data_IF_944424526754
#
_entry.id   IF_944424526754
#
_cell.length_a   1.000
_cell.length_b   1.000
_cell.length_c   1.000
_cell.angle_alpha   90.00
_cell.angle_beta   90.00
_cell.angle_gamma   90.00
#
_symmetry.space_group_name_H-M   'P 1'
#
loop_
_entity.id
_entity.type
_entity.pdbx_description
1 polymer ?
#
# COMPACT_ATOMS: atom_id res chain seq x y z
N UNK A 1 -23.19 23.25 24.44
CA UNK A 1 -22.89 23.43 23.15
C UNK A 1 -24.82 22.73 22.29
N UNK A 2 -25.55 21.80 22.69
CA UNK A 2 -26.36 21.43 21.97
C UNK A 2 -27.61 22.61 22.77
N UNK A 3 -28.48 23.15 21.41
CA UNK A 3 -28.72 24.08 22.19
C UNK A 3 -28.49 25.67 21.86
N UNK A 4 -26.80 25.41 21.87
CA UNK A 4 -26.51 26.79 22.12
C UNK A 4 -26.62 27.41 20.52
N UNK A 5 -26.53 28.88 20.55
CA UNK A 5 -27.46 29.86 19.35
C UNK A 5 -25.66 30.62 19.54
N UNK A 6 -25.15 29.98 18.08
CA UNK A 6 -24.04 30.25 17.59
C UNK A 6 -23.93 31.70 16.52
N UNK A 7 -23.14 33.12 16.56
CA UNK A 7 -23.42 34.18 15.60
C UNK A 7 -25.13 34.71 15.95
N UNK A 8 -25.74 34.45 16.97
CA UNK A 8 -26.90 34.64 16.70
C UNK A 8 -28.01 34.05 15.65
N UNK A 9 -27.04 33.21 14.92
CA UNK A 9 -27.61 32.87 13.84
C UNK A 9 -28.28 31.18 13.43
N UNK A 10 -26.93 30.55 14.09
CA UNK A 10 -26.71 29.20 13.82
C UNK A 10 -27.34 28.29 15.02
N UNK A 11 -28.46 27.41 15.44
CA UNK A 11 -28.70 26.60 16.65
C UNK A 11 -28.30 25.30 15.83
N UNK A 12 -26.99 24.87 17.22
CA UNK A 12 -26.58 23.58 17.32
C UNK A 12 -28.12 22.67 17.29
N UNK A 13 -28.06 21.50 17.18
CA UNK A 13 -29.27 21.02 17.53
C UNK A 13 -28.42 19.09 17.82
N UNK A 14 -27.28 19.17 17.17
CA UNK A 14 -26.90 17.67 17.18
C UNK A 14 -25.34 17.27 17.22
N UNK A 15 -24.53 16.81 17.67
CA UNK A 15 -22.88 16.22 17.55
C UNK A 15 -22.96 14.91 16.31
N UNK A 16 -22.33 15.50 15.08
CA UNK A 16 -22.67 14.50 14.10
C UNK A 16 -21.17 14.26 13.63
N UNK A 17 -20.07 14.65 14.33
CA UNK A 17 -18.61 14.39 14.21
C UNK A 17 -17.78 15.12 15.23
N UNK A 18 -16.68 14.33 15.34
CA UNK A 18 -15.72 14.59 16.90
C UNK A 18 -14.51 14.19 16.08
N UNK A 19 -13.45 15.16 16.25
CA UNK A 19 -11.99 14.94 15.23
C UNK A 19 -11.47 15.28 16.54
N UNK A 20 -10.00 15.28 16.12
CA UNK A 20 -9.17 15.48 17.30
C UNK A 20 -8.56 17.11 17.91
N UNK A 21 -9.09 17.99 16.57
CA UNK A 21 -9.29 19.44 16.70
C UNK A 21 -10.55 20.02 16.81
N UNK A 22 -11.68 19.59 16.48
CA UNK A 22 -12.80 20.37 16.33
C UNK A 22 -14.11 19.05 16.31
N UNK A 23 -14.97 19.95 16.74
CA UNK A 23 -16.59 19.00 16.57
C UNK A 23 -17.13 19.75 15.27
N UNK A 24 -18.33 18.78 14.77
CA UNK A 24 -18.92 19.10 13.83
C UNK A 24 -20.65 18.72 14.56
N UNK A 25 -21.20 19.99 14.34
CA UNK A 25 -22.53 19.75 14.52
C UNK A 25 -23.44 20.00 13.49
N UNK A 26 -24.63 19.41 13.40
CA UNK A 26 -25.99 19.65 12.77
C UNK A 26 -26.40 20.97 13.66
N UNK A 27 -26.50 22.21 12.34
CA UNK A 27 -27.33 23.33 13.14
C UNK A 27 -28.73 23.74 12.56
N UNK A 28 -29.21 24.60 12.53
CA UNK A 28 -30.19 25.44 12.00
C UNK A 28 -29.55 26.50 11.66
N UNK A 29 -29.86 26.99 10.63
CA UNK A 29 -29.78 28.20 10.05
C UNK A 29 -30.75 29.26 9.90
N UNK A 30 -31.03 29.90 11.10
CA UNK A 30 -32.52 30.59 11.46
C UNK A 30 -33.14 31.84 10.42
N UNK A 31 -31.67 32.51 9.95
CA UNK A 31 -31.83 33.31 8.81
C UNK A 31 -32.56 32.81 7.59
N UNK A 32 -31.82 31.63 7.09
CA UNK A 32 -32.30 30.87 5.83
C UNK A 32 -32.75 29.59 5.77
N UNK A 33 -33.70 29.42 7.14
CA UNK A 33 -34.16 28.42 7.05
C UNK A 33 -34.05 27.34 6.65
N UNK A 34 -32.07 26.85 7.09
CA UNK A 34 -32.25 25.47 6.54
C UNK A 34 -31.35 24.69 7.34
N UNK A 35 -30.95 23.26 7.25
CA UNK A 35 -29.90 22.74 8.01
C UNK A 35 -28.59 23.34 7.29
N UNK A 36 -27.93 23.27 8.30
CA UNK A 36 -26.01 23.22 8.17
C UNK A 36 -25.06 22.01 9.10
N UNK A 37 -24.02 22.20 8.78
CA UNK A 37 -23.05 22.00 9.08
C UNK A 37 -21.86 22.62 10.05
N UNK A 38 -21.59 22.65 11.28
CA UNK A 38 -20.60 24.02 11.82
C UNK A 38 -19.67 22.86 12.79
N UNK A 39 -18.84 23.45 11.90
CA UNK A 39 -16.91 22.91 12.54
C UNK A 39 -16.75 23.90 13.19
N UNK A 40 -16.30 23.86 14.57
CA UNK A 40 -16.37 24.35 15.44
C UNK A 40 -14.87 24.06 16.44
N UNK A 41 -13.64 24.60 16.20
CA UNK A 41 -12.41 24.16 16.89
C UNK A 41 -12.46 24.19 18.02
N UNK A 42 -11.80 23.20 18.90
CA UNK A 42 -11.94 22.96 20.39
C UNK A 42 -11.67 24.00 20.97
N UNK A 43 -11.54 24.32 22.39
CA UNK A 43 -11.47 25.64 22.65
C UNK A 43 -9.78 26.06 23.28
N UNK A 44 -9.02 24.51 23.76
CA UNK A 44 -7.98 24.56 24.26
C UNK A 44 -6.66 25.13 23.02
N UNK A 45 -7.22 24.49 21.19
CA UNK A 45 -7.18 25.35 20.13
C UNK A 45 -7.41 26.64 19.83
N UNK A 46 -7.93 27.16 20.69
CA UNK A 46 -8.26 28.73 19.75
C UNK A 46 -7.61 29.61 20.69
N UNK A 47 -6.96 29.47 21.90
CA UNK A 47 -5.44 29.99 22.56
C UNK A 47 -4.74 29.98 21.24
N UNK A 48 -4.21 29.39 20.47
CA UNK A 48 -2.78 28.75 19.35
C UNK A 48 -3.12 29.29 18.61
N UNK A 49 -2.49 30.75 18.24
CA UNK A 49 -2.48 31.58 16.74
C UNK A 49 -2.13 30.88 15.63
N UNK A 50 -1.20 29.35 15.70
CA UNK A 50 -0.83 28.70 14.31
C UNK A 50 -1.90 27.60 14.63
N UNK A 51 -2.84 27.50 15.38
CA UNK A 51 -4.25 26.27 14.81
C UNK A 51 -5.21 27.06 14.68
N UNK A 52 -5.14 28.18 14.90
CA UNK A 52 -6.85 29.49 14.03
C UNK A 52 -6.04 29.63 13.34
N UNK A 53 -5.08 30.07 12.51
CA UNK A 53 -4.87 30.26 11.47
C UNK A 53 -4.31 29.03 10.38
N UNK A 54 -4.48 27.94 10.76
CA UNK A 54 -4.67 26.30 10.08
C UNK A 54 -6.45 26.79 9.49
N UNK A 55 -6.58 26.57 10.53
CA UNK A 55 -8.53 26.46 10.45
C UNK A 55 -9.50 27.27 9.52
N UNK A 56 -8.63 28.61 9.83
CA UNK A 56 -8.60 29.65 8.75
C UNK A 56 -8.38 29.53 7.56
N UNK A 57 -7.32 29.08 7.57
CA UNK A 57 -6.82 28.82 5.62
C UNK A 57 -7.73 28.08 5.14
N UNK A 58 -7.71 26.63 6.18
CA UNK A 58 -8.80 25.66 5.57
C UNK A 58 -10.44 25.96 4.93
N UNK A 59 -10.93 27.17 5.82
CA UNK A 59 -12.10 28.04 5.59
C UNK A 59 -11.62 28.43 4.00
N UNK A 60 -10.70 29.36 4.03
CA UNK A 60 -10.21 30.30 2.98
C UNK A 60 -10.11 29.55 1.53
N UNK A 61 -9.57 28.23 1.31
CA UNK A 61 -8.88 27.71 0.47
C UNK A 61 -10.52 26.85 -0.04
N UNK A 62 -10.96 25.65 0.74
CA UNK A 62 -11.71 25.01 0.41
C UNK A 62 -13.03 25.94 0.10
N UNK A 63 -13.64 27.62 0.43
CA UNK A 63 -14.61 28.49 -0.08
C UNK A 63 -14.30 28.49 -1.35
N UNK A 64 -13.26 28.98 -2.11
CA UNK A 64 -12.95 28.91 -3.52
C UNK A 64 -13.31 27.60 -4.67
N UNK A 65 -13.22 26.72 -3.97
CA UNK A 65 -14.29 25.06 -4.40
C UNK A 65 -15.62 25.08 -4.59
N UNK A 66 -16.12 25.51 -5.83
CA UNK A 66 -17.48 25.38 -6.30
C UNK A 66 -17.67 23.46 -7.40
N UNK A 67 -18.05 22.92 -6.74
CA UNK A 67 -17.95 21.58 -7.44
C UNK A 67 -19.23 20.57 -7.33
N UNK A 68 -20.10 20.26 -7.72
CA UNK A 68 -20.94 18.78 -6.94
C UNK A 68 -20.36 18.08 -5.77
N UNK A 69 -19.48 17.30 -6.25
CA UNK A 69 -18.72 16.21 -5.65
C UNK A 69 -17.87 16.92 -4.60
N UNK A 70 -18.10 18.18 -4.51
CA UNK A 70 -17.03 19.06 -2.94
C UNK A 70 -18.11 19.35 -2.17
N UNK A 71 -17.79 19.54 -0.47
CA UNK A 71 -19.14 20.01 0.39
C UNK A 71 -18.40 21.58 0.56
N UNK A 72 -19.62 22.48 0.25
CA UNK A 72 -19.77 23.90 0.07
C UNK A 72 -19.67 24.60 1.70
N UNK A 73 -18.74 25.36 1.10
CA UNK A 73 -18.22 26.28 2.52
C UNK A 73 -19.19 27.58 2.50
N UNK A 74 -20.40 27.86 3.50
CA UNK A 74 -20.98 28.81 3.14
C UNK A 74 -20.69 29.58 3.95
N UNK A 75 -20.58 29.77 5.17
CA UNK A 75 -19.80 30.86 6.31
C UNK A 75 -18.31 30.46 7.41
N UNK A 76 -17.90 31.80 7.80
CA UNK A 76 -16.82 31.80 8.62
C UNK A 76 -16.89 32.49 9.91
N UNK A 77 -16.73 32.51 11.12
CA UNK A 77 -16.68 33.21 12.15
C UNK A 77 -16.22 33.37 13.15
N UNK A 78 -16.11 34.04 14.22
CA UNK A 78 -15.41 33.89 15.65
C UNK A 78 -16.46 34.36 16.42
N UNK A 79 -16.54 33.56 17.61
CA UNK A 79 -17.80 33.75 18.86
C UNK A 79 -17.22 33.16 20.41
N UNK A 80 -16.98 34.63 21.00
CA UNK A 80 -16.33 34.32 22.38
C UNK A 80 -15.14 33.83 22.29
N UNK A 81 -13.90 34.05 21.38
CA UNK A 81 -12.38 33.24 20.74
C UNK A 81 -12.48 31.90 20.06
N UNK A 82 -13.98 31.26 20.40
CA UNK A 82 -14.22 29.89 19.11
C UNK A 82 -14.11 30.77 17.96
N UNK A 83 -13.36 29.96 16.91
CA UNK A 83 -13.64 29.57 15.87
C UNK A 83 -14.12 28.89 15.12
N UNK A 84 -15.34 28.93 14.07
CA UNK A 84 -16.18 28.24 13.46
C UNK A 84 -16.31 28.05 11.52
N UNK A 85 -16.79 27.45 11.26
CA UNK A 85 -16.62 27.15 9.58
C UNK A 85 -18.40 26.53 9.55
N UNK A 86 -19.05 27.05 8.77
CA UNK A 86 -20.48 26.89 8.26
C UNK A 86 -19.79 25.58 7.07
N UNK A 87 -21.01 24.73 6.65
CA UNK A 87 -20.50 24.14 5.18
C UNK A 87 -22.25 23.21 5.30
N UNK A 88 -22.37 23.02 3.96
CA UNK A 88 -23.80 22.72 3.79
C UNK A 88 -23.87 21.46 4.59
N UNK A 89 -25.13 21.45 4.73
CA UNK A 89 -25.30 20.03 5.76
C UNK A 89 -25.87 18.93 4.47
N UNK A 90 -25.06 17.81 4.38
CA UNK A 90 -25.36 16.66 3.79
C UNK A 90 -25.94 15.15 4.52
N UNK A 91 -27.18 15.23 4.15
CA UNK A 91 -28.18 14.29 4.22
C UNK A 91 -27.50 12.68 4.24
N UNK A 92 -27.36 12.34 4.85
CA UNK A 92 -26.74 10.76 4.81
C UNK A 92 -25.91 9.98 5.53
N UNK A 93 -24.82 8.90 5.23
CA UNK A 93 -23.88 8.48 5.74
C UNK A 93 -22.66 8.59 5.01
N UNK A 94 -22.04 8.61 5.50
CA UNK A 94 -19.87 8.99 4.87
C UNK A 94 -19.91 7.40 4.27
N UNK A 95 -18.96 7.01 2.96
CA UNK A 95 -18.30 6.04 2.21
C UNK A 95 -18.48 5.07 3.02
N UNK A 96 -17.49 5.48 4.40
CA UNK A 96 -17.04 3.71 5.12
C UNK A 96 -18.51 3.64 5.67
N UNK A 97 -19.48 3.77 5.89
CA UNK A 97 -20.50 3.60 6.76
C UNK A 97 -20.90 2.63 5.68
N UNK A 98 -21.04 3.31 4.12
CA UNK A 98 -21.38 2.61 2.89
C UNK A 98 -20.74 0.98 3.04
N UNK A 99 -19.32 1.18 3.13
CA UNK A 99 -18.31 -0.06 3.14
C UNK A 99 -18.51 -0.80 4.26
N UNK A 100 -19.23 -0.74 5.51
CA UNK A 100 -19.74 -1.73 6.47
C UNK A 100 -20.69 -2.68 6.00
N UNK A 101 -21.01 -2.50 5.01
CA UNK A 101 -22.04 -3.95 4.55
C UNK A 101 -21.20 -4.39 3.49
N UNK A 102 -19.93 -4.09 3.05
CA UNK A 102 -19.14 -4.99 2.35
C UNK A 102 -18.91 -4.43 0.64
N UNK A 103 -18.23 -5.23 -0.07
CA UNK A 103 -17.61 -4.97 -1.16
C UNK A 103 -18.58 -4.13 -1.81
N UNK A 104 -18.12 -3.19 -3.00
CA UNK A 104 -19.50 -2.70 -3.68
C UNK A 104 -19.30 -3.38 -4.89
N UNK A 105 -20.28 -3.65 -5.81
CA UNK A 105 -20.31 -3.80 -7.47
C UNK A 105 -19.47 -2.90 -8.02
N UNK A 106 -18.84 -3.45 -9.03
CA UNK A 106 -17.86 -3.07 -9.68
C UNK A 106 -18.19 -1.27 -10.85
N UNK A 107 -19.15 -1.32 -10.96
CA UNK A 107 -19.67 -0.11 -11.87
C UNK A 107 -20.07 0.70 -10.89
N UNK A 108 -20.67 0.25 -9.69
CA UNK A 108 -20.39 1.67 -8.37
C UNK A 108 -19.32 1.61 -7.86
N UNK A 109 -18.29 0.98 -7.73
CA UNK A 109 -17.23 1.52 -7.12
C UNK A 109 -16.29 2.00 -8.31
N UNK A 110 -16.67 2.07 -9.01
CA UNK A 110 -15.96 3.03 -9.97
C UNK A 110 -16.95 4.21 -10.37
N UNK A 111 -18.04 4.06 -10.49
CA UNK A 111 -18.67 5.31 -10.37
C UNK A 111 -18.39 6.34 -9.34
N UNK A 112 -17.94 5.91 -7.83
CA UNK A 112 -17.37 6.67 -6.67
C UNK A 112 -16.07 7.13 -7.01
N UNK A 113 -15.35 6.10 -7.40
CA UNK A 113 -14.02 6.68 -8.14
C UNK A 113 -14.23 7.76 -8.69
N UNK A 114 -14.55 7.70 -10.26
CA UNK A 114 -14.96 8.50 -11.06
C UNK A 114 -15.21 10.36 -10.49
N UNK A 115 -16.01 10.21 -9.44
CA UNK A 115 -16.73 11.51 -9.01
C UNK A 115 -15.71 12.20 -7.67
N UNK A 116 -15.58 11.01 -7.50
CA UNK A 116 -14.32 11.66 -6.35
C UNK A 116 -12.86 11.84 -6.65
N UNK A 117 -12.67 11.36 -8.12
CA UNK A 117 -11.27 11.32 -8.48
C UNK A 117 -11.53 13.41 -9.14
N UNK A 118 -13.10 13.86 -9.79
CA UNK A 118 -13.66 14.56 -10.41
C UNK A 118 -12.88 15.96 -9.66
N UNK A 119 -13.66 15.16 -8.35
CA UNK A 119 -13.41 17.08 -7.38
C UNK A 119 -12.25 16.78 -6.54
N UNK A 120 -11.41 15.81 -6.73
CA UNK A 120 -10.15 16.43 -6.70
C UNK A 120 -9.02 16.75 -7.45
N UNK A 121 -9.09 16.44 -8.46
CA UNK A 121 -8.80 17.31 -10.11
C UNK A 121 -9.44 18.37 -9.93
N UNK A 122 -10.64 18.70 -9.56
CA UNK A 122 -10.84 20.29 -10.00
C UNK A 122 -10.38 21.47 -8.75
N UNK A 123 -9.51 20.26 -7.41
CA UNK A 123 -9.27 20.99 -6.32
C UNK A 123 -7.21 21.35 -7.26
N UNK A 124 -6.70 20.21 -7.24
CA UNK A 124 -5.49 20.19 -7.64
C UNK A 124 -5.27 21.37 -8.87
N UNK A 125 -6.20 21.54 -9.71
CA UNK A 125 -6.04 22.40 -10.93
C UNK A 125 -6.36 24.19 -10.01
N UNK A 126 -6.45 24.02 -8.92
CA UNK A 126 -6.74 25.05 -7.85
C UNK A 126 -5.40 25.26 -7.18
N UNK A 127 -4.35 24.25 -7.12
CA UNK A 127 -3.35 24.17 -6.14
C UNK A 127 -3.36 23.75 -4.59
N UNK A 128 -4.79 23.35 -4.63
CA UNK A 128 -5.27 22.91 -3.24
C UNK A 128 -5.25 20.81 -3.31
N UNK A 129 -3.71 20.45 -2.48
CA UNK A 129 -4.17 18.55 -1.99
C UNK A 129 -4.87 18.84 -0.91
N UNK A 130 -5.78 17.99 -1.11
CA UNK A 130 -6.40 17.37 0.13
C UNK A 130 -5.71 16.36 1.00
N UNK A 131 -4.62 15.85 1.00
CA UNK A 131 -3.91 14.93 2.01
C UNK A 131 -4.17 14.12 2.96
N UNK A 132 -5.90 13.94 2.60
CA UNK A 132 -6.49 12.94 3.96
C UNK A 132 -7.58 12.23 3.00
N UNK A 133 -7.68 11.84 2.16
CA UNK A 133 -8.17 11.10 0.96
C UNK A 133 -8.76 9.65 2.07
N UNK A 134 -10.12 9.36 2.39
CA UNK A 134 -10.54 8.29 2.60
C UNK A 134 -11.61 8.37 3.34
N UNK A 135 -12.61 7.13 3.32
CA UNK A 135 -13.96 7.37 3.11
C UNK A 135 -14.80 7.71 4.42
N UNK A 136 -14.35 8.23 5.76
CA UNK A 136 -15.04 8.79 6.37
C UNK A 136 -14.99 10.59 5.77
N UNK A 137 -14.46 11.06 5.06
CA UNK A 137 -14.07 12.48 4.63
C UNK A 137 -15.26 12.23 2.73
N UNK A 138 -15.52 11.31 2.49
CA UNK A 138 -17.12 11.84 1.08
C UNK A 138 -17.96 11.39 2.10
N UNK A 139 -19.17 12.18 2.13
CA UNK A 139 -20.67 11.95 2.22
C UNK A 139 -20.99 11.69 0.81
N UNK A 140 -22.41 10.86 1.04
CA UNK A 140 -23.15 10.23 0.72
C UNK A 140 -24.37 10.89 0.76
N UNK A 141 -25.03 11.74 -0.12
CA UNK A 141 -26.33 12.32 -0.26
C UNK A 141 -27.70 11.42 -0.26
N UNK A 142 -28.56 11.36 -0.14
CA UNK A 142 -29.62 11.11 -0.24
C UNK A 142 -29.63 10.33 -1.44
N UNK A 143 -29.40 10.92 -2.90
CA UNK A 143 -29.41 10.40 -4.40
C UNK A 143 -28.24 9.36 -4.59
N UNK A 144 -27.12 9.19 -3.16
CA UNK A 144 -26.36 8.44 -3.44
C UNK A 144 -24.82 8.99 -4.38
N UNK A 145 -25.06 10.05 -4.68
CA UNK A 145 -23.51 10.91 -4.64
C UNK A 145 -22.94 11.52 -3.91
N UNK A 146 -21.51 11.18 -3.98
CA UNK A 146 -20.34 11.44 -3.01
C UNK A 146 -20.35 13.30 -3.18
N UNK A 147 -20.17 13.60 -1.76
CA UNK A 147 -19.56 14.81 -1.93
C UNK A 147 -17.98 14.53 -0.91
N UNK A 148 -16.86 15.38 -1.45
CA UNK A 148 -15.61 14.89 -0.54
C UNK A 148 -15.51 16.22 0.28
N UNK A 149 -15.09 15.81 1.59
CA UNK A 149 -15.25 16.86 2.61
C UNK A 149 -13.82 17.22 3.39
N UNK A 150 -13.70 17.78 4.64
CA UNK A 150 -12.09 18.21 4.87
C UNK A 150 -11.06 17.91 4.43
N UNK A 151 -10.80 19.17 3.62
CA UNK A 151 -9.91 19.19 2.84
C UNK A 151 -8.42 19.06 3.82
N UNK A 152 -7.88 18.54 4.15
CA UNK A 152 -6.66 18.36 5.06
C UNK A 152 -5.75 19.49 5.22
N UNK A 153 -5.89 20.71 4.68
CA UNK A 153 -4.88 22.07 5.01
C UNK A 153 -3.75 22.32 6.73
N UNK A 154 -4.62 21.41 7.33
CA UNK A 154 -4.28 21.34 9.02
C UNK A 154 -3.16 20.11 9.53
N UNK A 155 -3.20 19.59 8.54
CA UNK A 155 -2.43 17.62 8.81
C UNK A 155 -1.10 18.35 7.65
N UNK A 156 -0.12 19.76 8.16
CA UNK A 156 1.26 19.06 8.16
C UNK A 156 1.15 18.02 9.41
N UNK A 157 1.63 16.74 8.90
CA UNK A 157 1.49 15.54 9.53
C UNK A 157 3.29 16.17 10.44
N UNK A 158 3.57 16.84 11.59
CA UNK A 158 4.77 16.74 12.15
C UNK A 158 5.10 15.54 12.59
N UNK A 159 5.57 14.70 11.64
CA UNK A 159 5.78 13.22 12.15
C UNK A 159 6.73 12.95 13.62
N UNK A 160 7.76 14.63 14.18
CA UNK A 160 7.88 15.05 15.06
C UNK A 160 7.24 14.88 16.63
N UNK A 161 5.87 15.35 15.94
CA UNK A 161 5.09 15.39 17.47
C UNK A 161 3.99 14.07 17.46
N UNK A 162 4.12 13.08 16.33
CA UNK A 162 3.92 11.82 16.69
C UNK A 162 4.47 11.16 17.66
N UNK A 163 5.99 11.36 17.51
CA UNK A 163 6.62 10.22 18.61
C UNK A 163 6.80 10.73 19.88
N UNK A 164 6.50 11.99 20.10
CA UNK A 164 6.17 12.44 21.13
C UNK A 164 5.12 12.48 22.62
N UNK A 165 3.92 11.70 21.73
CA UNK A 165 2.86 12.22 22.54
C UNK A 165 2.49 10.34 22.56
N UNK A 166 2.63 9.81 22.12
CA UNK A 166 2.02 8.12 22.48
C UNK A 166 0.52 8.20 21.38
N UNK A 167 0.19 8.85 21.25
CA UNK A 167 -1.84 8.89 20.84
C UNK A 167 -1.51 9.91 19.39
N UNK A 168 -1.38 9.02 18.84
CA UNK A 168 -1.82 9.19 17.22
C UNK A 168 -3.50 9.42 17.01
N UNK A 169 -3.58 10.03 16.93
CA UNK A 169 -5.36 10.39 16.57
C UNK A 169 -4.85 10.72 14.89
N UNK A 170 -5.65 9.34 14.58
CA UNK A 170 -6.05 9.36 12.86
C UNK A 170 -5.89 7.55 12.28
N UNK A 171 -6.55 7.44 11.68
CA UNK A 171 -6.91 6.40 10.72
C UNK A 171 -5.34 6.43 9.82
N UNK A 172 -4.62 5.30 9.60
CA UNK A 172 -3.23 5.11 8.88
C UNK A 172 -3.46 4.13 7.88
N UNK A 173 -4.72 3.54 7.47
CA UNK A 173 -4.65 2.94 6.34
C UNK A 173 -5.03 3.30 5.13
N UNK A 174 -4.90 4.74 5.05
CA UNK A 174 -5.12 5.64 3.44
C UNK A 174 -3.82 6.58 3.33
N UNK A 175 -2.77 6.44 4.70
CA UNK A 175 -1.41 7.06 3.87
C UNK A 175 -0.58 7.12 3.28
N UNK A 176 0.09 7.98 2.33
CA UNK A 176 0.56 7.70 1.12
C UNK A 176 2.17 7.82 1.74
N UNK A 177 2.83 6.74 1.36
CA UNK A 177 4.46 6.59 1.64
C UNK A 177 5.05 8.00 2.02
N UNK A 178 5.06 8.69 0.98
CA UNK A 178 5.91 10.30 1.09
C UNK A 178 5.27 10.80 2.70
N UNK A 179 3.78 10.73 2.66
CA UNK A 179 3.34 11.58 3.85
C UNK A 179 3.77 10.73 5.14
N UNK A 180 3.98 9.55 4.97
CA UNK A 180 4.61 8.46 6.84
C UNK A 180 6.09 8.78 6.55
N UNK A 181 7.04 8.99 5.61
CA UNK A 181 8.28 9.47 5.76
C UNK A 181 8.07 11.00 5.99
N UNK A 182 7.40 12.07 5.91
CA UNK A 182 7.34 13.36 6.29
C UNK A 182 7.95 14.05 5.10
N UNK A 183 7.90 13.89 4.04
CA UNK A 183 8.46 14.20 2.60
C UNK A 183 7.54 15.08 2.02
N UNK A 184 7.90 16.33 0.99
CA UNK A 184 7.02 17.17 0.06
C UNK A 184 5.71 16.21 -0.26
N UNK A 185 4.68 16.67 0.05
CA UNK A 185 3.49 16.00 -0.76
C UNK A 185 2.98 17.28 -1.81
N UNK A 186 2.25 16.41 -2.97
CA UNK A 186 1.60 16.83 -3.83
C UNK A 186 0.35 16.32 -4.37
N UNK A 187 -0.17 16.55 -5.44
CA UNK A 187 -1.51 15.90 -5.78
C UNK A 187 -1.04 13.69 -6.17
N UNK A 188 0.14 14.07 -5.79
CA UNK A 188 -0.06 12.01 -6.22
C UNK A 188 -0.08 11.76 -4.94
N UNK A 189 -0.14 12.41 -4.30
CA UNK A 189 -0.21 11.66 -2.47
C UNK A 189 -2.18 11.53 -2.52
N UNK A 190 -2.81 12.55 -2.93
CA UNK A 190 -4.44 11.93 -3.33
C UNK A 190 -4.28 10.95 -3.76
N UNK A 191 -3.98 10.31 -5.19
CA UNK A 191 -3.46 9.51 -5.81
C UNK A 191 -3.40 8.49 -5.23
N UNK A 192 -2.34 8.12 -4.53
CA UNK A 192 -2.01 7.45 -3.73
C UNK A 192 -3.61 6.67 -2.52
N UNK A 193 -3.66 7.88 -2.02
CA UNK A 193 -5.38 7.58 -1.31
C UNK A 193 -6.34 7.10 -1.57
N UNK A 194 -6.80 7.77 -3.11
CA UNK A 194 -8.03 7.43 -3.88
C UNK A 194 -7.73 5.64 -4.23
N UNK A 195 -6.52 5.71 -4.50
CA UNK A 195 -5.60 3.98 -4.72
C UNK A 195 -6.53 3.12 -4.29
N UNK A 196 -5.84 3.56 -3.12
CA UNK A 196 -6.19 2.97 -1.78
C UNK A 196 -8.15 2.60 -1.20
N UNK A 197 -8.99 3.54 -1.75
CA UNK A 197 -10.26 3.97 -1.29
C UNK A 197 -10.87 2.89 -2.39
N UNK A 198 -10.20 3.01 -3.72
CA UNK A 198 -10.58 1.92 -4.97
C UNK A 198 -10.48 0.54 -4.44
N UNK A 199 -9.30 0.54 -4.09
CA UNK A 199 -9.08 -0.99 -3.65
C UNK A 199 -10.07 -1.43 -2.42
N UNK A 200 -10.37 -0.66 -1.50
CA UNK A 200 -11.27 -0.95 -0.53
C UNK A 200 -12.71 -1.43 -0.80
N UNK A 201 -13.36 -0.22 -2.10
CA UNK A 201 -14.42 0.04 -2.45
C UNK A 201 -14.59 -1.50 -3.24
N UNK A 202 -13.38 -1.86 -4.13
CA UNK A 202 -14.04 -3.31 -4.53
C UNK A 202 -13.70 -4.78 -3.61
N UNK A 203 -12.80 -4.58 -2.81
CA UNK A 203 -12.46 -5.81 -1.98
C UNK A 203 -13.19 -5.86 -0.75
N UNK A 204 -14.03 -4.85 -0.20
CA UNK A 204 -14.53 -4.50 1.45
C UNK A 204 -13.68 -4.63 2.23
N UNK A 205 -11.80 -4.81 2.69
CA UNK A 205 -11.07 -4.80 2.76
C UNK A 205 -9.94 -3.24 2.30
N UNK A 206 -9.12 -2.56 3.77
CA UNK A 206 -8.29 -1.96 2.97
C UNK A 206 -6.70 -3.01 3.17
N UNK A 207 -5.49 -2.32 1.77
CA UNK A 207 -4.88 -3.90 1.11
C UNK A 207 -3.91 -3.77 2.60
N UNK A 208 -3.79 -2.92 3.43
CA UNK A 208 -2.68 -2.83 5.00
C UNK A 208 -3.42 -3.12 6.05
N UNK A 209 -3.21 -3.66 6.62
CA UNK A 209 -3.80 -3.27 8.33
C UNK A 209 -3.09 -4.25 9.51
N UNK A 210 -2.84 -3.57 10.99
CA UNK A 210 -2.39 -3.83 11.40
C UNK A 210 -2.61 -3.74 13.17
N UNK A 211 -1.74 -3.55 13.99
CA UNK A 211 -2.73 -3.43 15.48
C UNK A 211 -2.49 -2.09 15.90
N UNK A 212 -1.56 -1.04 14.83
CA UNK A 212 -1.41 0.26 15.55
C UNK A 212 -1.01 0.81 13.82
N UNK A 213 -0.47 2.42 14.48
CA UNK A 213 -0.92 3.38 13.41
C UNK A 213 0.88 3.21 12.66
N UNK A 214 1.88 2.77 13.52
CA UNK A 214 3.42 2.32 12.85
C UNK A 214 3.11 1.14 11.65
N UNK A 215 2.45 0.12 12.60
CA UNK A 215 2.85 -0.85 11.70
C UNK A 215 2.02 -0.72 10.24
N UNK A 216 1.08 0.01 10.34
CA UNK A 216 -0.06 0.22 8.85
C UNK A 216 0.95 1.17 8.27
N UNK A 217 1.24 2.10 8.63
CA UNK A 217 2.21 3.24 8.02
C UNK A 217 3.45 2.45 7.22
N UNK A 218 4.13 1.54 7.90
CA UNK A 218 5.35 0.83 7.60
C UNK A 218 4.89 -0.53 6.18
N UNK A 219 3.95 -0.44 6.43
CA UNK A 219 2.75 -1.48 5.56
C UNK A 219 2.95 -0.72 3.83
N UNK A 220 2.63 0.74 4.43
CA UNK A 220 2.28 1.80 3.22
C UNK A 220 3.76 1.71 2.64
N UNK A 221 4.82 1.84 3.34
CA UNK A 221 6.29 2.18 2.83
C UNK A 221 6.86 0.94 2.67
N UNK A 222 6.87 -0.57 2.35
CA UNK A 222 7.39 -1.14 2.17
C UNK A 222 6.73 -2.79 1.86
N UNK A 223 5.76 -3.02 1.78
CA UNK A 223 4.89 -3.95 1.09
C UNK A 223 4.53 -3.59 -0.18
N UNK A 224 4.42 -4.80 -0.72
CA UNK A 224 3.92 -4.55 -2.11
C UNK A 224 2.61 -4.38 -2.28
N UNK A 225 2.32 -3.67 -3.58
CA UNK A 225 0.85 -3.18 -3.37
C UNK A 225 0.20 -5.08 -4.25
N UNK A 226 -0.77 -4.83 -2.96
CA UNK A 226 -1.88 -6.33 -3.58
C UNK A 226 -2.34 -6.14 -4.38
N UNK A 227 -2.58 -7.09 -5.41
CA UNK A 227 -3.69 -7.10 -6.34
C UNK A 227 -4.99 -6.81 -6.40
N UNK A 228 -5.90 -6.44 -6.43
CA UNK A 228 -7.69 -6.76 -6.29
C UNK A 228 -8.08 -7.96 -6.51
N UNK A 229 -7.52 -8.71 -7.54
CA UNK A 229 -8.16 -10.01 -8.12
C UNK A 229 -7.28 -11.24 -7.16
N UNK A 230 -6.96 -10.82 -6.36
CA UNK A 230 -6.33 -11.99 -5.20
C UNK A 230 -7.57 -12.26 -4.77
N UNK A 231 -8.50 -10.87 -4.56
CA UNK A 231 -9.16 -10.86 -3.36
C UNK A 231 -10.62 -10.97 -4.27
N UNK A 232 -10.50 -9.99 -5.89
CA UNK A 232 -11.96 -9.98 -6.06
C UNK A 232 -11.45 -10.33 -7.47
N UNK A 233 -12.01 -12.13 -8.23
CA UNK A 233 -11.74 -12.12 -10.07
C UNK A 233 -12.52 -11.95 -10.93
N UNK A 234 -13.88 -11.21 -10.66
CA UNK A 234 -14.25 -10.23 -11.41
C UNK A 234 -14.57 -9.04 -12.23
N UNK A 235 -13.72 -8.57 -11.53
CA UNK A 235 -12.77 -7.14 -11.43
C UNK A 235 -11.65 -7.16 -12.94
N UNK A 236 -12.33 -6.31 -14.05
CA UNK A 236 -11.60 -6.39 -15.26
C UNK A 236 -9.73 -6.26 -14.89
N UNK A 237 -8.80 -6.74 -15.29
CA UNK A 237 -7.49 -6.28 -15.22
C UNK A 237 -6.84 -5.07 -15.11
N UNK A 238 -7.98 -4.18 -16.42
CA UNK A 238 -6.72 -2.75 -16.29
C UNK A 238 -7.58 -2.24 -14.91
N UNK A 239 -8.62 -1.90 -14.55
CA UNK A 239 -8.86 -1.91 -13.66
C UNK A 239 -8.19 -2.37 -12.08
N UNK A 240 -7.71 -3.56 -11.94
CA UNK A 240 -6.58 -4.02 -10.90
C UNK A 240 -5.47 -3.18 -11.36
N UNK A 241 -4.80 -3.01 -12.99
CA UNK A 241 -3.50 -2.53 -13.24
C UNK A 241 -3.63 -0.91 -12.10
N UNK A 242 -4.81 -0.31 -12.90
CA UNK A 242 -4.93 0.99 -12.72
C UNK A 242 -4.91 1.27 -11.07
N UNK A 243 -5.76 0.78 -10.05
CA UNK A 243 -5.34 0.90 -8.62
C UNK A 243 -4.49 0.11 -8.14
N UNK A 244 -3.26 -0.40 -8.93
CA UNK A 244 -1.85 -0.44 -8.57
C UNK A 244 -0.74 0.56 -8.81
N UNK A 245 -0.95 0.81 -9.78
CA UNK A 245 -0.30 2.01 -10.60
C UNK A 245 -0.60 3.22 -9.66
N UNK A 246 -2.19 3.75 -9.30
CA UNK A 246 -1.89 4.65 -8.10
C UNK A 246 -2.02 4.48 -6.90
N UNK A 247 -1.32 3.41 -6.21
CA UNK A 247 -0.70 2.67 -5.20
C UNK A 247 0.49 2.60 -5.17
N UNK A 248 1.47 2.72 -6.85
CA UNK A 248 2.72 2.50 -6.60
C UNK A 248 3.64 3.77 -5.71
N UNK A 249 4.24 2.86 -4.82
CA UNK A 249 5.21 3.36 -3.76
C UNK A 249 6.22 4.61 -4.22
N UNK A 250 6.68 4.65 -5.02
CA UNK A 250 7.22 6.12 -5.32
C UNK A 250 6.03 6.88 -6.51
N UNK A 251 5.91 8.12 -6.09
CA UNK A 251 5.39 8.89 -6.74
C UNK A 251 5.58 9.18 -8.10
N UNK A 252 7.12 8.86 -8.46
CA UNK A 252 7.27 9.07 -10.01
C UNK A 252 6.59 7.79 -10.83
N UNK A 253 6.43 6.73 -9.92
CA UNK A 253 5.53 5.71 -10.83
C UNK A 253 4.23 5.57 -10.84
N UNK A 254 3.32 5.95 -10.82
CA UNK A 254 1.90 6.91 -10.17
C UNK A 254 2.04 7.61 -11.46
N UNK A 255 0.45 7.80 -11.42
CA UNK A 255 -0.13 8.46 -12.37
C UNK A 255 0.73 10.25 -12.10
N UNK A 256 0.63 10.88 -13.60
CA UNK A 256 1.26 12.36 -13.07
C UNK A 256 -0.04 13.29 -12.42
N UNK A 257 -0.90 13.09 -12.74
CA UNK A 257 -2.04 13.96 -12.58
C UNK A 257 -3.33 12.95 -12.35
N UNK A 258 -4.33 13.72 -11.59
CA UNK A 258 -5.59 12.98 -11.20
C UNK A 258 -6.49 12.83 -12.47
N UNK A 259 -5.85 13.43 -13.80
CA UNK A 259 -7.03 13.30 -14.90
C UNK A 259 -6.07 11.90 -15.84
N UNK A 260 -5.28 11.87 -16.01
CA UNK A 260 -4.75 10.65 -16.13
C UNK A 260 -5.52 9.30 -15.23
N UNK A 261 -5.38 9.53 -14.08
CA UNK A 261 -6.19 8.21 -13.35
C UNK A 261 -7.90 8.14 -14.18
N UNK A 262 -8.42 9.71 -14.31
CA UNK A 262 -10.10 9.64 -14.32
C UNK A 262 -9.73 8.62 -15.91
N UNK A 263 -8.69 9.03 -16.65
CA UNK A 263 -8.85 8.78 -18.12
C UNK A 263 -8.56 7.06 -17.90
N UNK A 264 -8.05 6.42 -17.22
CA UNK A 264 -8.22 5.32 -17.16
C UNK A 264 -9.04 4.44 -16.56
N UNK A 265 -9.72 5.15 -15.20
CA UNK A 265 -11.08 4.68 -15.10
C UNK A 265 -12.01 4.76 -16.00
N UNK A 266 -12.72 6.08 -16.28
CA UNK A 266 -13.12 6.33 -17.64
C UNK A 266 -13.63 4.49 -18.99
N UNK A 267 -12.32 4.68 -18.84
CA UNK A 267 -11.87 2.78 -20.14
C UNK A 267 -12.61 2.11 -19.61
N UNK A 268 -11.82 1.88 -18.17
CA UNK A 268 -12.61 0.25 -17.05
C UNK A 268 -14.36 0.77 -17.25
N UNK A 269 -14.90 1.70 -17.26
CA UNK A 269 -16.57 1.82 -17.19
C UNK A 269 -16.85 1.64 -18.49
N UNK A 270 -16.68 2.17 -19.61
CA UNK A 270 -16.62 1.64 -21.00
C UNK A 270 -16.62 0.56 -21.42
N UNK A 271 -15.47 -0.33 -20.88
CA UNK A 271 -15.73 -1.70 -21.08
C UNK A 271 -16.39 -2.61 -20.20
N UNK A 272 -16.83 -1.94 -19.25
CA UNK A 272 -18.57 -2.89 -18.21
C UNK A 272 -19.42 -2.49 -19.04
N UNK A 273 -20.13 -1.39 -19.42
CA UNK A 273 -21.31 -1.28 -20.47
C UNK A 273 -20.98 -1.68 -22.01
N UNK A 274 -20.22 -2.60 -22.42
CA UNK A 274 -20.19 -2.86 -23.71
C UNK A 274 -20.26 -4.09 -23.24
N UNK A 275 -19.85 -4.76 -22.15
CA UNK A 275 -20.14 -6.85 -22.15
C UNK A 275 -21.63 -6.29 -21.87
N UNK A 276 -22.28 -6.00 -21.43
CA UNK A 276 -23.67 -5.69 -20.85
C UNK A 276 -24.59 -5.63 -22.49
N UNK A 277 -23.74 -4.66 -23.36
CA UNK A 277 -24.87 -4.85 -24.72
C UNK A 277 -24.07 -6.15 -25.21
N UNK A 278 -23.18 -6.40 -25.70
CA UNK A 278 -22.78 -7.93 -26.23
C UNK A 278 -23.83 -9.11 -25.97
N UNK A 279 -23.58 -9.08 -23.99
CA UNK A 279 -24.43 -10.30 -23.69
C UNK A 279 -26.05 -10.20 -24.29
N UNK A 280 -26.49 -8.55 -24.35
CA UNK A 280 -27.93 -8.76 -25.07
C UNK A 280 -28.20 -8.82 -26.85
N UNK A 281 -27.17 -9.14 -27.26
CA UNK A 281 -27.33 -9.31 -29.19
C UNK A 281 -27.51 -11.05 -28.97
N UNK A 282 -26.98 -11.95 -28.44
CA UNK A 282 -27.40 -13.50 -28.71
C UNK A 282 -28.25 -13.71 -27.77
N UNK A 283 -29.30 -13.14 -28.10
CA UNK A 283 -30.89 -14.34 -27.57
C UNK A 283 -31.19 -15.06 -29.02
N UNK A 284 -30.55 -15.87 -29.87
CA UNK A 284 -31.47 -16.20 -31.08
C UNK A 284 -32.85 -16.33 -30.75
N UNK A 285 -33.77 -15.77 -31.54
CA UNK A 285 -35.23 -16.38 -31.54
C UNK A 285 -35.20 -17.98 -32.03
N UNK A 286 -36.08 -18.72 -31.04
CA UNK A 286 -36.44 -20.40 -31.50
C UNK A 286 -36.95 -20.05 -32.99
N UNK A 287 -36.25 -20.87 -33.68
CA UNK A 287 -36.90 -21.13 -35.03
C UNK A 287 -37.35 -22.18 -34.61
N UNK A 288 -38.36 -23.33 -35.00
CA UNK A 288 -38.67 -24.48 -34.81
C UNK A 288 -38.08 -25.09 -35.42
N UNK A 289 -37.63 -26.49 -34.69
CA UNK A 289 -36.79 -27.33 -34.54
C UNK A 289 -37.08 -28.16 -36.21
N UNK A 290 -36.83 -27.57 -37.22
CA UNK A 290 -36.61 -28.89 -38.73
C UNK A 290 -36.11 -30.04 -38.17
N UNK A 291 -36.64 -31.65 -37.76
CA UNK A 291 -35.66 -32.43 -37.81
C UNK A 291 -34.96 -32.95 -38.70
N UNK A 292 -33.73 -33.09 -38.29
CA UNK A 292 -32.43 -33.64 -39.42
C UNK A 292 -32.62 -35.00 -38.94
N UNK A 293 -31.74 -36.25 -40.47
CA UNK A 293 -31.51 -37.53 -39.65
C UNK A 293 -30.24 -37.18 -39.13
N UNK A 294 -30.59 -37.93 -37.91
CA UNK A 294 -28.62 -38.13 -37.18
C UNK A 294 -27.75 -39.38 -37.96
N UNK A 295 -26.64 -38.84 -38.79
CA UNK A 295 -25.69 -39.33 -39.37
C UNK A 295 -24.67 -39.63 -37.84
N UNK A 296 -24.72 -40.92 -38.11
CA UNK A 296 -23.58 -42.11 -37.74
C UNK A 296 -22.61 -41.69 -37.97
N UNK A 297 -21.39 -40.84 -37.03
CA UNK A 297 -20.10 -40.93 -37.38
C UNK A 297 -19.59 -41.97 -36.85
N UNK A 298 -18.71 -42.94 -38.02
CA UNK A 298 -17.71 -43.59 -37.77
C UNK A 298 -17.24 -44.02 -36.70
N UNK A 299 -17.03 -44.88 -35.89
CA UNK A 299 -16.20 -44.90 -34.53
C UNK A 299 -14.34 -44.97 -35.12
N UNK A 300 -14.42 -45.91 -36.49
CA UNK A 300 -12.98 -46.50 -37.10
C UNK A 300 -11.80 -45.50 -37.01
N UNK A 301 -11.92 -44.49 -37.43
CA UNK A 301 -11.04 -43.54 -37.40
C UNK A 301 -10.55 -42.87 -36.30
N UNK A 302 -11.20 -42.93 -34.66
CA UNK A 302 -11.15 -42.73 -33.76
C UNK A 302 -10.25 -43.67 -32.92
N UNK A 303 -10.74 -44.95 -33.47
CA UNK A 303 -10.06 -46.32 -32.21
C UNK A 303 -8.78 -46.26 -33.46
N UNK A 304 -8.20 -46.21 -34.66
CA UNK A 304 -7.50 -45.67 -34.76
C UNK A 304 -5.89 -44.75 -34.18
N UNK A 305 -6.72 -43.72 -34.37
CA UNK A 305 -5.96 -42.20 -33.65
C UNK A 305 -5.39 -43.04 -32.67
N UNK A 306 -5.98 -43.96 -31.66
CA UNK A 306 -6.00 -44.51 -30.14
C UNK A 306 -4.92 -45.64 -30.09
N UNK A 307 -4.53 -46.19 -30.84
CA UNK A 307 -4.05 -47.48 -31.40
C UNK A 307 -2.79 -46.81 -31.88
N UNK A 308 -2.55 -45.60 -32.59
CA UNK A 308 -0.94 -45.07 -33.08
C UNK A 308 -0.72 -44.32 -31.64
N UNK A 309 -1.62 -44.15 -30.87
CA UNK A 309 -0.93 -43.04 -30.23
C UNK A 309 -0.34 -43.89 -28.82
N UNK A 310 -0.82 -44.97 -28.23
CA UNK A 310 -0.62 -46.31 -27.86
C UNK A 310 0.90 -47.25 -28.22
N UNK A 311 0.58 -47.30 -29.81
CA UNK A 311 2.11 -47.78 -30.81
C UNK A 311 3.12 -47.15 -30.28
N UNK A 312 3.25 -45.51 -30.11
CA UNK A 312 3.49 -43.92 -29.87
C UNK A 312 4.83 -44.32 -28.44
N UNK A 313 3.62 -44.09 -27.85
CA UNK A 313 3.92 -44.67 -26.39
C UNK A 313 4.32 -46.33 -25.63
N UNK A 314 4.10 -46.77 -26.47
CA UNK A 314 4.44 -48.28 -26.22
C UNK A 314 6.21 -48.26 -26.63
N UNK A 315 6.23 -47.75 -27.93
CA UNK A 315 8.23 -47.59 -28.62
C UNK A 315 8.74 -46.66 -27.97
N UNK A 316 8.28 -45.62 -27.33
CA UNK A 316 8.91 -44.94 -26.60
C UNK A 316 9.36 -45.47 -25.16
N UNK A 317 8.49 -46.46 -24.24
CA UNK A 317 9.07 -47.44 -23.42
C UNK A 317 9.79 -48.12 -23.27
N UNK A 318 9.92 -48.80 -24.55
CA UNK A 318 10.70 -50.20 -24.69
C UNK A 318 12.38 -49.11 -25.45
N UNK A 319 12.14 -47.99 -26.06
CA UNK A 319 13.45 -47.81 -26.43
C UNK A 319 13.96 -46.93 -25.02
N UNK A 320 13.23 -45.90 -24.10
CA UNK A 320 13.63 -45.83 -22.24
C UNK A 320 13.76 -47.22 -21.78
N UNK A 321 13.35 -48.58 -21.77
CA UNK A 321 13.70 -49.35 -21.01
C UNK A 321 14.96 -50.42 -21.12
N UNK A 322 15.79 -50.12 -22.05
CA UNK A 322 17.01 -50.55 -22.54
C UNK A 322 18.55 -49.92 -22.75
N UNK A 323 18.13 -48.49 -21.71
CA UNK A 323 19.12 -47.48 -21.64
C UNK A 323 19.96 -48.36 -20.12
N UNK A 324 21.50 -48.71 -20.63
CA UNK A 324 21.67 -49.09 -19.15
C UNK A 324 21.53 -48.37 -18.12
N UNK A 325 21.35 -48.24 -16.77
CA UNK A 325 21.58 -47.58 -15.72
C UNK A 325 22.86 -47.15 -15.72
N UNK A 326 23.20 -46.07 -16.05
CA UNK A 326 24.34 -45.76 -15.75
C UNK A 326 24.40 -44.70 -14.37
N UNK A 327 25.00 -45.53 -13.18
CA UNK A 327 24.56 -44.64 -11.88
C UNK A 327 24.39 -43.30 -11.84
N UNK A 328 23.30 -42.32 -11.21
CA UNK A 328 23.24 -41.56 -11.21
C UNK A 328 24.78 -41.10 -9.75
N UNK A 329 25.83 -40.65 -10.56
CA UNK A 329 26.70 -40.06 -9.40
C UNK A 329 25.70 -38.85 -9.13
N UNK A 330 25.58 -38.64 -7.93
CA UNK A 330 25.09 -37.38 -7.02
C UNK A 330 25.76 -36.39 -8.18
N UNK A 331 25.75 -35.61 -9.10
CA UNK A 331 25.95 -34.33 -9.33
C UNK A 331 26.50 -33.47 -8.23
N UNK A 332 27.35 -33.32 -8.00
CA UNK A 332 27.87 -32.61 -7.11
C UNK A 332 27.39 -31.04 -7.81
N UNK A 333 26.76 -30.35 -7.01
CA UNK A 333 25.97 -29.08 -6.77
C UNK A 333 27.13 -28.12 -7.45
N UNK A 334 27.53 -27.69 -8.21
CA UNK A 334 28.00 -27.07 -9.08
C UNK A 334 28.69 -25.76 -8.30
N UNK A 335 29.76 -25.99 -7.30
CA UNK A 335 29.82 -24.65 -5.79
C UNK A 335 30.19 -23.49 -6.89
N UNK A 336 29.21 -22.88 -7.83
CA UNK A 336 29.40 -21.53 -8.33
C UNK A 336 29.59 -20.28 -7.28
N UNK A 337 30.00 -18.69 -7.72
CA UNK A 337 29.57 -17.59 -7.05
C UNK A 337 28.68 -17.60 -7.42
N UNK A 338 27.71 -16.91 -6.05
CA UNK A 338 26.45 -16.27 -6.40
C UNK A 338 26.50 -14.80 -5.90
N UNK A 339 26.07 -13.88 -6.92
CA UNK A 339 26.37 -12.28 -7.08
C UNK A 339 24.91 -12.22 -5.94
N UNK A 340 25.24 -11.61 -5.18
CA UNK A 340 24.35 -11.57 -4.00
C UNK A 340 23.92 -9.71 -4.31
N UNK A 341 22.82 -8.96 -3.88
CA UNK A 341 22.97 -7.57 -3.97
C UNK A 341 22.22 -6.86 -2.85
N UNK A 342 23.15 -6.40 -1.71
CA UNK A 342 22.63 -5.78 -0.72
C UNK A 342 21.23 -4.90 -1.08
N UNK A 343 20.36 -4.96 -0.45
CA UNK A 343 18.98 -4.28 -0.46
C UNK A 343 18.14 -3.37 0.65
N UNK A 344 18.53 -3.45 2.10
CA UNK A 344 18.12 -2.89 2.79
C UNK A 344 18.89 -3.25 3.96
N UNK A 345 18.44 -2.80 5.19
CA UNK A 345 18.88 -2.74 6.42
C UNK A 345 17.69 -4.21 7.32
N UNK A 346 17.48 -4.73 7.90
CA UNK A 346 16.79 -5.18 8.72
C UNK A 346 16.83 -4.86 10.36
N UNK A 347 16.74 -4.06 10.79
CA UNK A 347 16.60 -3.77 12.51
C UNK A 347 15.43 -3.77 13.73
N UNK A 348 14.49 -5.26 13.84
CA UNK A 348 13.31 -5.58 14.00
C UNK A 348 13.32 -4.62 15.48
N UNK A 349 14.47 -3.78 16.39
CA UNK A 349 14.23 -3.68 17.28
C UNK A 349 14.36 -1.97 17.34
N UNK A 350 14.36 -1.31 16.51
CA UNK A 350 14.73 0.06 15.92
C UNK A 350 13.59 0.74 15.16
N UNK A 351 14.58 1.47 14.34
CA UNK A 351 13.92 2.06 13.03
C UNK A 351 14.09 1.96 11.37
N UNK A 352 14.63 0.63 11.46
CA UNK A 352 15.12 -0.05 9.96
C UNK A 352 16.24 1.29 9.11
N UNK A 353 16.41 2.02 9.80
CA UNK A 353 17.47 2.66 9.25
C UNK A 353 18.99 2.93 9.48
N UNK A 354 19.73 1.98 9.58
CA UNK A 354 21.20 1.48 9.65
C UNK A 354 21.93 1.98 8.30
N UNK A 355 22.30 2.95 7.91
CA UNK A 355 22.82 3.87 7.19
C UNK A 355 22.22 3.45 5.70
N UNK A 356 21.11 3.41 4.84
CA UNK A 356 20.30 3.04 4.39
C UNK A 356 20.74 3.64 2.85
N UNK A 357 21.55 4.92 2.33
CA UNK A 357 21.90 5.64 1.97
C UNK A 357 23.14 4.45 1.26
N UNK A 358 23.85 4.05 2.28
CA UNK A 358 25.43 3.14 1.96
C UNK A 358 25.31 1.36 1.68
N UNK A 359 24.21 0.72 1.66
CA UNK A 359 23.35 -0.16 1.88
C UNK A 359 24.38 -1.11 0.31
N UNK A 360 23.97 -0.33 -0.73
CA UNK A 360 24.82 -0.91 -2.23
C UNK A 360 26.48 -1.19 -2.02
N UNK A 361 27.12 -0.62 -1.00
CA UNK A 361 28.31 -0.46 -1.09
C UNK A 361 28.89 -1.76 -0.38
N UNK A 362 27.68 -2.44 0.19
CA UNK A 362 28.48 -3.66 0.77
C UNK A 362 28.15 -5.09 -0.41
N UNK A 363 28.02 -4.23 -1.51
CA UNK A 363 28.30 -6.07 -2.49
C UNK A 363 28.55 -4.67 -3.99
N UNK A 364 29.09 -4.11 -3.92
CA UNK A 364 29.75 -2.82 -4.96
C UNK A 364 30.67 -3.55 -6.01
N UNK A 365 31.31 -4.58 -5.19
CA UNK A 365 32.55 -4.92 -5.78
C UNK A 365 34.11 -3.71 -5.31
N UNK A 366 33.60 -2.65 -4.60
CA UNK A 366 35.19 -1.95 -4.30
C UNK A 366 35.50 -2.44 -2.55
N UNK A 367 36.60 -2.09 -2.81
CA UNK A 367 37.36 -2.29 -1.35
C UNK A 367 37.34 -1.37 -0.36
N UNK A 368 37.12 0.23 -1.21
CA UNK A 368 37.27 1.47 0.15
C UNK A 368 35.92 1.76 0.27
N UNK A 369 34.81 1.38 -0.52
CA UNK A 369 33.18 1.59 0.34
C UNK A 369 32.72 0.22 0.93
N UNK A 370 32.00 0.75 2.01
CA UNK A 370 31.79 0.49 3.03
C UNK A 370 30.22 0.83 3.55
N UNK A 371 29.39 -0.26 3.68
CA UNK A 371 27.84 -0.01 4.59
C UNK A 371 28.14 -0.30 5.91
N UNK A 372 27.70 0.90 7.27
CA UNK A 372 27.99 0.33 8.40
C UNK A 372 26.72 0.68 9.39
N UNK A 373 26.37 -0.04 10.43
CA UNK A 373 25.85 0.45 11.64
C UNK A 373 25.10 1.75 11.84
N UNK A 374 24.16 2.11 12.50
CA UNK A 374 24.41 3.29 13.19
C UNK A 374 25.60 3.42 14.40
N UNK A 375 26.35 4.29 14.73
CA UNK A 375 27.10 4.32 16.02
C UNK A 375 26.08 4.10 17.10
N UNK A 376 26.49 2.91 18.12
CA UNK A 376 25.66 2.82 19.47
C UNK A 376 26.37 3.19 20.15
N UNK A 377 25.50 4.12 20.96
CA UNK A 377 26.77 4.73 22.66
C UNK A 377 26.36 3.33 23.81
N UNK A 378 25.53 2.49 23.66
CA UNK A 378 24.85 1.54 24.42
C UNK A 378 24.34 0.22 22.88
N UNK A 379 24.36 -0.96 22.34
CA UNK A 379 23.67 -2.04 21.92
C UNK A 379 23.51 -2.70 23.10
N UNK A 380 22.04 -2.57 23.40
CA UNK A 380 21.08 -3.03 23.71
C UNK A 380 19.93 -3.78 23.29
N UNK A 381 19.92 -4.09 21.85
CA UNK A 381 19.60 -4.62 20.91
C UNK A 381 20.03 -6.14 20.89
N UNK A 382 19.15 -6.90 20.57
CA UNK A 382 19.53 -8.76 20.07
C UNK A 382 20.33 -8.55 18.80
N UNK A 383 20.17 -7.80 17.99
CA UNK A 383 21.12 -7.17 16.76
C UNK A 383 20.59 -6.37 15.66
N UNK A 384 21.28 -6.34 14.64
CA UNK A 384 21.29 -5.39 13.61
C UNK A 384 21.17 -6.50 12.11
N UNK A 385 20.78 -6.28 10.94
CA UNK A 385 21.13 -7.18 10.13
C UNK A 385 21.25 -6.22 8.59
N UNK A 386 21.99 -7.02 7.72
CA UNK A 386 22.00 -6.63 6.13
C UNK A 386 21.45 -7.71 5.37
N UNK A 387 20.41 -6.90 4.84
CA UNK A 387 19.61 -7.75 3.88
C UNK A 387 20.07 -7.84 2.38
N UNK A 388 20.53 -9.16 1.94
CA UNK A 388 20.85 -9.50 1.12
C UNK A 388 19.66 -10.00 0.00
N UNK A 389 19.69 -9.86 -1.47
CA UNK A 389 19.01 -11.13 -1.83
C UNK A 389 19.78 -11.06 -3.59
N UNK A 390 19.43 -12.86 -3.77
CA UNK A 390 20.14 -13.32 -4.36
C UNK A 390 19.07 -13.47 -5.83
N UNK A 391 19.93 -13.60 -7.08
CA UNK A 391 18.90 -13.55 -8.40
C UNK A 391 18.06 -14.18 -8.59
N UNK A 392 17.85 -15.28 -7.49
CA UNK A 392 16.76 -16.48 -7.62
C UNK A 392 16.41 -17.27 -6.22
N UNK A 393 15.70 -18.02 -6.04
CA UNK A 393 16.04 -18.95 -4.81
C UNK A 393 16.79 -19.98 -5.02
N UNK A 394 17.64 -19.65 -4.49
CA UNK A 394 19.11 -20.20 -4.19
C UNK A 394 19.75 -20.97 -2.99
N UNK A 395 20.18 -22.11 -2.83
CA UNK A 395 20.47 -22.92 -1.75
C UNK A 395 22.11 -22.36 -1.19
N UNK A 396 22.35 -21.37 -0.50
CA UNK A 396 24.03 -20.87 -0.33
C UNK A 396 24.39 -22.47 0.34
N UNK A 397 26.15 -22.82 0.04
CA UNK A 397 26.28 -23.41 1.10
C UNK A 397 27.39 -22.18 1.98
N UNK A 398 28.00 -21.23 1.54
CA UNK A 398 29.08 -20.53 2.14
C UNK A 398 28.42 -18.93 1.99
N UNK A 399 28.23 -18.25 3.06
CA UNK A 399 28.57 -16.38 2.89
C UNK A 399 29.80 -15.98 3.52
N UNK A 400 31.07 -15.24 2.66
CA UNK A 400 31.76 -14.41 3.25
C UNK A 400 31.74 -12.98 3.66
N UNK A 401 32.17 -12.56 4.68
CA UNK A 401 31.60 -10.80 4.82
C UNK A 401 33.53 -10.38 4.81
N UNK A 402 33.75 -9.20 4.22
CA UNK A 402 34.96 -8.11 4.40
C UNK A 402 34.50 -7.41 5.33
N UNK A 403 35.27 -7.03 6.93
CA UNK A 403 34.32 -6.40 7.81
C UNK A 403 35.52 -5.92 8.55
N UNK A 404 35.35 -4.94 9.50
CA UNK A 404 36.30 -4.54 10.69
C UNK A 404 36.29 -5.68 11.51
N UNK A 405 37.02 -5.65 12.00
CA UNK A 405 37.02 -6.63 13.60
C UNK A 405 36.11 -5.73 14.89
N UNK A 406 35.29 -6.87 15.86
CA UNK A 406 34.69 -6.26 16.60
C UNK A 406 33.61 -6.47 17.11
N UNK A 407 32.69 -7.06 16.23
CA UNK A 407 31.04 -7.55 16.24
C UNK A 407 31.34 -9.42 16.29
N UNK A 408 30.25 -9.97 16.84
CA UNK A 408 29.71 -11.06 16.19
C UNK A 408 28.68 -10.98 14.83
N UNK A 409 28.70 -11.98 14.09
CA UNK A 409 27.63 -12.21 12.96
C UNK A 409 27.20 -13.77 12.70
N UNK A 410 25.78 -13.82 12.37
CA UNK A 410 25.52 -15.45 12.07
C UNK A 410 24.85 -14.87 10.75
N UNK A 411 24.48 -15.86 9.79
CA UNK A 411 23.47 -15.83 8.78
C UNK A 411 22.34 -16.27 9.19
N UNK A 412 21.17 -15.69 8.49
CA UNK A 412 20.09 -16.26 8.30
C UNK A 412 19.09 -16.21 7.26
N UNK A 413 18.39 -17.09 6.56
CA UNK A 413 17.17 -16.62 5.54
C UNK A 413 15.99 -16.71 5.39
N UNK A 414 15.42 -16.18 4.24
CA UNK A 414 13.76 -16.17 4.24
C UNK A 414 13.57 -15.78 2.84
N UNK A 415 12.19 -15.82 2.50
CA UNK A 415 11.29 -15.94 0.98
C UNK A 415 11.66 -14.31 1.15
N UNK A 416 10.87 -13.08 2.50
CA UNK A 416 10.81 -12.11 2.17
C UNK A 416 12.07 -11.48 2.74
N UNK A 417 11.95 -9.85 1.66
CA UNK A 417 13.35 -9.16 2.76
C UNK A 417 13.00 -8.77 3.77
N UNK A 418 11.97 -8.54 4.47
CA UNK A 418 11.09 -8.25 5.93
C UNK A 418 11.21 -9.26 6.65
N UNK A 419 11.43 -10.43 6.40
CA UNK A 419 11.35 -11.72 6.92
C UNK A 419 10.20 -12.56 7.14
N UNK A 420 10.01 -13.72 7.98
CA UNK A 420 10.91 -14.07 8.87
C UNK A 420 11.88 -14.43 8.60
N UNK A 421 13.35 -14.22 9.14
CA UNK A 421 14.39 -14.92 9.20
C UNK A 421 14.83 -15.91 9.89
N UNK A 422 15.21 -17.25 9.14
CA UNK A 422 15.77 -18.58 10.33
C UNK A 422 17.23 -18.45 10.35
N UNK A 423 17.68 -18.98 11.80
CA UNK A 423 19.22 -19.38 11.39
C UNK A 423 19.80 -20.12 10.63
N UNK A 424 20.79 -20.26 9.30
CA UNK A 424 21.39 -20.62 8.53
C UNK A 424 22.97 -21.06 8.59
N UNK A 425 22.93 -20.31 9.88
CA UNK A 425 24.77 -20.44 10.29
C UNK A 425 24.77 -20.43 11.66
N UNK A 426 26.08 -20.71 12.16
CA UNK A 426 26.33 -20.66 13.80
C UNK A 426 26.71 -19.04 13.89
N UNK A 427 26.76 -18.38 15.28
CA UNK A 427 27.47 -17.07 15.07
C UNK A 427 29.00 -17.35 15.38
N UNK A 428 29.79 -16.64 14.57
CA UNK A 428 30.83 -16.01 14.71
C UNK A 428 31.63 -15.09 15.74
N UNK A 429 32.41 -14.72 16.17
CA UNK A 429 32.90 -13.59 16.15
C UNK A 429 34.15 -12.91 14.92
N UNK A 430 33.83 -12.21 14.21
CA UNK A 430 34.05 -10.99 13.53
C UNK A 430 35.88 -10.37 13.80
N UNK A 431 36.87 -11.51 13.80
CA UNK A 431 38.57 -10.93 14.40
C UNK A 431 39.30 -10.55 13.47
N UNK A 432 38.71 -10.84 12.42
CA UNK A 432 39.99 -10.16 10.96
C UNK A 432 39.25 -9.28 9.98
N UNK A 433 39.71 -9.23 8.81
CA UNK A 433 39.32 -8.42 7.63
C UNK A 433 38.54 -9.20 6.80
N UNK A 434 38.25 -10.62 7.46
CA UNK A 434 37.78 -11.73 6.30
C UNK A 434 36.67 -13.04 7.22
N UNK A 435 35.49 -12.81 7.41
CA UNK A 435 35.09 -13.83 8.29
C UNK A 435 34.03 -14.85 7.06
N UNK A 436 34.38 -16.16 7.14
CA UNK A 436 33.36 -16.68 7.02
C UNK A 436 32.51 -17.77 7.28
N UNK A 437 31.32 -17.99 6.51
CA UNK A 437 30.31 -18.62 7.26
C UNK A 437 29.88 -19.65 6.16
N UNK A 438 30.32 -20.73 7.11
CA UNK A 438 29.41 -22.13 6.16
C UNK A 438 27.72 -22.24 6.64
N UNK A 439 27.24 -22.26 5.74
CA UNK A 439 25.52 -22.22 5.72
C UNK A 439 25.02 -23.60 4.98
N UNK A 440 24.32 -23.40 6.26
CA UNK A 440 23.28 -24.88 6.33
C UNK A 440 21.96 -24.84 5.79
N UNK A 441 21.51 -24.70 4.59
CA UNK A 441 19.98 -24.32 4.49
C UNK A 441 19.46 -25.68 4.27
N UNK A 442 20.17 -26.67 4.88
CA UNK A 442 18.69 -28.11 4.63
C UNK A 442 18.01 -28.19 3.72
N UNK A 443 18.91 -27.82 2.24
CA UNK A 443 18.73 -28.11 0.72
C UNK A 443 17.43 -27.19 0.71
N UNK A 444 16.75 -26.23 1.49
CA UNK A 444 16.18 -25.41 0.72
C UNK A 444 16.70 -24.15 0.28
N UNK A 445 15.65 -23.63 -0.38
CA UNK A 445 16.41 -22.46 -1.59
C UNK A 445 15.53 -21.20 -1.18
N UNK A 446 16.28 -19.97 -0.79
CA UNK A 446 16.06 -18.73 -0.55
C UNK A 446 15.92 -17.71 -1.56
N UNK A 447 15.12 -16.77 -1.16
CA UNK A 447 15.72 -15.71 -2.18
C UNK A 447 16.46 -14.40 -1.11
N UNK A 448 16.21 -14.82 0.33
CA UNK A 448 16.87 -13.53 0.85
C UNK A 448 17.97 -14.26 1.72
N UNK A 449 18.87 -13.09 2.24
CA UNK A 449 19.96 -13.86 3.36
C UNK A 449 20.18 -12.48 4.02
N UNK A 450 20.58 -12.68 5.52
CA UNK A 450 20.94 -11.54 6.27
C UNK A 450 21.98 -11.64 6.99
N UNK A 451 22.97 -10.91 6.73
CA UNK A 451 24.41 -10.97 7.46
C UNK A 451 23.78 -10.19 8.94
N UNK A 452 23.43 -11.35 9.89
CA UNK A 452 22.78 -10.43 11.40
C UNK A 452 24.02 -10.43 12.46
N UNK A 453 24.20 -8.93 12.75
CA UNK A 453 24.97 -8.40 13.85
C UNK A 453 24.87 -8.25 15.19
N UNK A 454 25.44 -8.71 15.97
CA UNK A 454 25.62 -8.65 17.33
C UNK A 454 26.82 -7.69 17.62
N UNK A 455 26.57 -5.90 18.37
CA UNK A 455 27.65 -5.33 18.96
C UNK A 455 27.89 -5.50 20.51
N UNK A 456 29.29 -5.10 20.54
CA UNK A 456 29.43 -5.33 22.18
C UNK A 456 28.23 -4.23 22.46
N UNK A 457 28.67 -4.37 24.35
CA UNK A 457 27.37 -4.03 24.71
C UNK A 457 27.44 -2.61 24.89
N UNK A 458 29.29 -2.02 24.96
CA UNK A 458 29.80 -1.05 24.87
C UNK A 458 29.90 0.33 24.10
N UNK A 459 28.80 -0.67 22.75
CA UNK A 459 27.89 0.28 22.00
C UNK A 459 29.39 0.14 21.07
N UNK A 460 29.24 0.86 19.81
CA UNK A 460 30.31 1.38 18.69
C UNK A 460 29.77 0.96 17.36
N UNK A 461 30.03 0.62 16.36
CA UNK A 461 29.51 1.15 15.04
C UNK A 461 30.41 -0.52 14.37
N UNK A 462 29.64 -0.93 13.25
CA UNK A 462 30.06 -2.03 12.69
C UNK A 462 30.40 -1.93 11.11
N UNK A 463 30.96 -2.08 10.46
CA UNK A 463 31.77 -1.94 8.75
C UNK A 463 31.78 -3.47 8.10
N UNK A 464 31.01 -3.66 7.09
CA UNK A 464 30.95 -4.23 6.03
C UNK A 464 31.17 -3.68 4.88
N UNK A 465 32.75 -4.39 4.47
CA UNK A 465 33.36 -3.70 2.62
C UNK A 465 32.75 -4.51 1.69
N UNK A 466 32.64 -5.56 1.71
CA UNK A 466 32.13 -6.94 0.84
C UNK A 466 31.05 -7.77 1.01
N UNK A 467 30.01 -8.42 0.76
CA UNK A 467 29.77 -9.86 0.90
C UNK A 467 29.68 -10.36 -0.25
N UNK A 468 30.23 -11.74 -0.06
CA UNK A 468 30.34 -12.86 -1.43
C UNK A 468 29.63 -14.34 -0.65
N UNK A 469 29.23 -14.81 -2.15
CA UNK A 469 28.48 -16.10 -1.67
C UNK A 469 28.86 -17.21 -2.28
N UNK A 470 28.53 -18.40 -2.18
CA UNK A 470 28.52 -19.74 -3.25
C UNK A 470 27.44 -20.87 -2.44
N UNK A 471 27.21 -21.44 -3.86
CA UNK A 471 26.08 -22.69 -3.28
C UNK A 471 26.90 -24.18 -3.24
#
# INVERSE_FOLDING_TARGET
>A
MIGELIAGRYELHELVGSGGMSNVFRAHDRLLERSVAIKVLHEHYSADEDYVERFRREARSVAQLAHPNIVTVIDRGEEDGRQYIVFEYVEGENLKGLLSHGALPVDEALRYGLQIAGALDFAHKRGLVHRDVKPQNVLLTEEGEPKVTDFGIARSVDVKSVTQSGTVVGTSDYIAPEQARGEQVDQRTDIYSLGVVLYELLTGEVPYSGDNFVAVAMQHLHEPVPSVLDRRRDVPVRLDLAVQCAMAKDPADRFESMEQLIEKLDLCFGELGSDDEATRIVRPSRRPRATRPRRRLPVVPFLLILLAAAAVAGGAYLFFADSPSVPVVAEDNPSGPVRLQAVGAYDPFGDNAEHNSEIAEATDGERTTDWRTEEYQNFTKDGVGLVLRAPGEVALSRLTIRAEPGFKARVQAGRSPSGPFANVSGEKDVVGDVTTFDVDTKDQAYRYYVVWLTLPREGGQAHIYEVTART
#
